data_IF_185428077682
#
_entry.id   IF_185428077682
#
_cell.length_a   1.000
_cell.length_b   1.000
_cell.length_c   1.000
_cell.angle_alpha   90.00
_cell.angle_beta   90.00
_cell.angle_gamma   90.00
#
_symmetry.space_group_name_H-M   'P 1'
#
loop_
_entity.id
_entity.type
_entity.pdbx_description
1 polymer ?
#
# COMPACT_ATOMS: atom_id res chain seq x y z
N UNK A 1 3.34 4.23 4.64
CA UNK A 1 2.10 4.87 4.06
C UNK A 1 0.91 3.66 4.97
N UNK A 2 -0.13 3.81 4.80
CA UNK A 2 -1.18 2.90 5.56
C UNK A 2 -1.00 1.25 4.57
N UNK A 3 -0.45 0.73 5.22
CA UNK A 3 -0.12 -0.78 4.47
C UNK A 3 -1.66 -1.43 4.40
N UNK A 4 -2.24 -0.92 4.18
CA UNK A 4 -3.17 -1.83 3.94
C UNK A 4 -3.62 -2.67 3.08
N UNK A 5 -3.02 -3.60 3.60
CA UNK A 5 -2.64 -4.68 2.46
C UNK A 5 -4.25 -5.72 2.06
N UNK A 6 -4.10 -6.25 1.17
CA UNK A 6 -5.16 -7.13 0.74
C UNK A 6 -6.22 -7.91 2.27
N UNK A 7 -4.85 -8.39 3.16
CA UNK A 7 -5.23 -9.22 3.62
C UNK A 7 -6.12 -8.53 4.98
N UNK A 8 -5.59 -7.24 5.66
CA UNK A 8 -6.49 -6.26 6.45
C UNK A 8 -7.51 -5.90 5.49
N UNK A 9 -7.99 -5.90 4.88
CA UNK A 9 -8.90 -5.37 4.24
C UNK A 9 -9.82 -6.43 4.24
N UNK A 10 -10.02 -8.02 4.17
CA UNK A 10 -10.46 -8.84 4.62
C UNK A 10 -10.62 -9.39 5.73
N UNK A 11 -9.65 -8.85 7.02
CA UNK A 11 -9.64 -9.19 8.09
C UNK A 11 -11.39 -8.13 8.49
N UNK A 12 -11.16 -7.07 8.16
CA UNK A 12 -12.36 -5.70 8.51
C UNK A 12 -13.53 -6.62 7.44
N UNK A 13 -13.53 -6.87 6.58
CA UNK A 13 -14.57 -7.93 5.57
C UNK A 13 -15.38 -8.73 6.43
N UNK A 14 -14.54 -9.35 7.43
CA UNK A 14 -14.99 -10.51 7.92
C UNK A 14 -15.65 -10.18 9.32
N UNK A 15 -14.57 -8.98 10.19
CA UNK A 15 -15.28 -8.18 11.12
C UNK A 15 -16.20 -7.99 11.06
N UNK A 16 -17.13 -6.97 9.53
CA UNK A 16 -17.87 -6.86 9.10
C UNK A 16 -19.46 -7.17 8.98
N UNK A 17 -18.94 -8.57 8.31
CA UNK A 17 -19.75 -9.48 8.31
C UNK A 17 -20.74 -10.28 10.07
N UNK A 18 -19.92 -9.80 11.00
CA UNK A 18 -20.42 -10.71 11.97
C UNK A 18 -21.16 -9.81 12.67
N UNK A 19 -20.58 -8.49 12.46
CA UNK A 19 -21.40 -7.47 13.20
C UNK A 19 -22.62 -6.52 12.83
N UNK A 20 -22.58 -6.21 11.22
CA UNK A 20 -23.64 -6.32 10.31
C UNK A 20 -24.59 -7.39 10.15
N UNK A 21 -24.25 -9.03 9.81
CA UNK A 21 -24.64 -9.75 9.48
C UNK A 21 -24.26 -10.15 7.79
N UNK A 22 -24.50 -10.78 7.79
CA UNK A 22 -23.83 -11.31 6.16
C UNK A 22 -24.89 -11.27 4.81
N UNK A 23 -26.05 -10.79 5.70
CA UNK A 23 -27.08 -10.36 4.49
C UNK A 23 -27.57 -8.64 4.02
N UNK A 24 -26.84 -8.15 5.14
CA UNK A 24 -27.24 -6.61 5.32
C UNK A 24 -26.41 -5.70 5.02
N UNK A 25 -24.85 -6.54 5.15
CA UNK A 25 -23.84 -5.66 4.43
C UNK A 25 -24.05 -5.39 2.68
N UNK A 26 -24.22 -6.62 1.91
CA UNK A 26 -24.26 -6.64 0.36
C UNK A 26 -25.41 -5.98 0.35
N UNK A 27 -26.90 -5.38 1.20
CA UNK A 27 -27.52 -4.84 0.62
C UNK A 27 -27.35 -3.09 0.89
N UNK A 28 -26.50 -2.94 2.05
CA UNK A 28 -26.30 -1.94 1.90
C UNK A 28 -24.81 -1.08 1.17
N UNK A 29 -24.06 -1.87 1.12
CA UNK A 29 -23.36 -1.79 -0.25
C UNK A 29 -24.01 -1.76 -1.87
N UNK A 30 -24.89 -1.97 -1.84
CA UNK A 30 -25.96 -1.78 -3.18
C UNK A 30 -26.76 -0.69 -2.99
N UNK A 31 -27.21 -0.40 -1.84
CA UNK A 31 -27.62 1.13 -1.75
C UNK A 31 -26.60 2.53 -1.78
N UNK A 32 -25.78 1.96 -1.07
CA UNK A 32 -24.55 2.68 -0.71
C UNK A 32 -24.19 3.29 -2.54
N UNK A 33 -23.65 1.99 -2.91
CA UNK A 33 -23.79 2.16 -4.55
C UNK A 33 -24.18 2.59 -5.52
N UNK A 34 -25.58 2.73 -5.19
CA UNK A 34 -26.48 3.61 -6.59
C UNK A 34 -26.59 4.82 -6.33
N UNK A 35 -26.36 5.13 -4.74
CA UNK A 35 -25.78 6.69 -4.71
C UNK A 35 -24.62 7.04 -5.01
N UNK A 36 -23.34 6.48 -4.51
CA UNK A 36 -22.50 7.49 -5.09
C UNK A 36 -22.22 6.77 -6.59
N UNK A 37 -23.28 6.07 -7.60
CA UNK A 37 -23.04 5.77 -8.67
C UNK A 37 -23.27 7.03 -9.37
N UNK A 38 -24.97 7.52 -8.71
CA UNK A 38 -25.34 8.71 -9.37
C UNK A 38 -24.64 10.06 -8.94
N UNK A 39 -23.91 9.85 -7.88
CA UNK A 39 -22.99 11.58 -7.60
C UNK A 39 -22.17 11.21 -8.87
N UNK A 40 -21.79 10.06 -9.29
CA UNK A 40 -20.59 9.80 -9.76
C UNK A 40 -20.86 10.45 -11.48
N UNK A 41 -22.05 10.11 -11.75
CA UNK A 41 -22.45 10.39 -12.96
C UNK A 41 -23.01 12.09 -12.82
N UNK A 42 -23.29 12.86 -11.55
CA UNK A 42 -23.50 13.97 -11.74
C UNK A 42 -22.63 15.07 -11.55
N UNK A 43 -21.39 14.47 -11.20
CA UNK A 43 -20.05 14.83 -10.76
C UNK A 43 -19.37 15.01 -12.48
N UNK A 44 -19.47 14.08 -13.07
CA UNK A 44 -19.13 13.90 -14.88
C UNK A 44 -19.64 14.87 -15.47
N UNK A 45 -21.38 15.58 -15.56
CA UNK A 45 -21.80 16.37 -16.14
C UNK A 45 -21.81 17.53 -15.66
N UNK A 46 -21.23 17.92 -14.00
CA UNK A 46 -20.63 18.84 -13.69
C UNK A 46 -19.31 19.36 -13.65
N UNK A 47 -18.45 18.62 -14.01
CA UNK A 47 -17.17 18.45 -14.39
C UNK A 47 -16.86 18.54 -15.97
N UNK A 48 -18.14 18.52 -17.27
CA UNK A 48 -17.75 19.14 -18.21
C UNK A 48 -18.43 20.04 -18.25
N UNK A 49 -19.95 20.71 -17.41
CA UNK A 49 -20.35 22.06 -17.78
C UNK A 49 -19.24 22.96 -16.76
N UNK A 50 -18.45 22.68 -15.65
CA UNK A 50 -17.48 23.23 -15.13
C UNK A 50 -15.85 23.21 -16.39
N UNK A 51 -15.72 22.73 -16.88
CA UNK A 51 -14.56 22.31 -17.85
C UNK A 51 -15.12 23.32 -19.25
N UNK A 52 -16.65 23.55 -19.47
CA UNK A 52 -16.91 24.16 -20.25
C UNK A 52 -16.71 25.96 -19.96
N UNK A 53 -17.22 26.04 -18.73
CA UNK A 53 -17.60 27.36 -18.12
C UNK A 53 -15.94 28.05 -17.74
N UNK A 54 -14.87 27.08 -16.99
CA UNK A 54 -13.79 27.74 -16.59
C UNK A 54 -12.64 27.84 -17.38
N UNK A 55 -13.14 27.90 -19.20
CA UNK A 55 -12.26 28.19 -19.85
C UNK A 55 -11.78 29.44 -20.30
N UNK A 56 -12.92 30.40 -19.58
CA UNK A 56 -12.79 31.83 -19.31
C UNK A 56 -12.89 32.32 -18.19
N UNK A 57 -12.57 31.70 -16.94
CA UNK A 57 -12.89 31.85 -15.53
C UNK A 57 -11.22 31.44 -15.08
N UNK A 58 -10.36 31.49 -14.14
CA UNK A 58 -8.96 31.13 -14.01
C UNK A 58 -9.57 30.15 -13.00
N UNK A 59 -10.52 28.97 -13.02
CA UNK A 59 -10.39 28.38 -12.02
C UNK A 59 -10.23 27.09 -12.61
N UNK A 60 -9.54 26.81 -13.48
CA UNK A 60 -8.43 25.96 -14.31
C UNK A 60 -7.00 25.83 -13.38
N UNK A 61 -6.85 26.97 -12.92
CA UNK A 61 -5.54 26.95 -11.57
C UNK A 61 -6.26 26.73 -10.17
N UNK A 62 -7.09 26.59 -9.98
CA UNK A 62 -7.88 26.44 -8.61
C UNK A 62 -8.00 25.09 -8.39
N UNK A 63 -8.42 24.51 -9.97
CA UNK A 63 -8.33 22.72 -9.99
C UNK A 63 -7.12 22.35 -10.19
N UNK A 64 -6.43 22.87 -10.38
CA UNK A 64 -5.04 22.52 -10.19
C UNK A 64 -4.43 22.27 -9.05
N UNK A 65 -4.23 23.38 -8.06
CA UNK A 65 -4.11 23.35 -6.67
C UNK A 65 -4.74 22.56 -5.76
N UNK A 66 -5.94 22.53 -5.99
CA UNK A 66 -6.88 21.06 -4.97
C UNK A 66 -6.73 20.20 -5.70
N UNK A 67 -6.03 19.65 -6.99
CA UNK A 67 -5.50 18.06 -6.99
C UNK A 67 -4.06 18.08 -6.50
N UNK A 68 -3.28 19.14 -6.52
CA UNK A 68 -2.33 19.17 -6.35
C UNK A 68 -2.03 18.60 -4.43
N UNK A 69 -3.04 19.77 -3.81
CA UNK A 69 -3.06 19.29 -2.27
C UNK A 69 -4.00 17.93 -1.92
N UNK A 70 -4.86 17.36 -2.74
CA UNK A 70 -4.83 15.75 -3.11
C UNK A 70 -4.12 14.89 -3.28
N UNK A 71 -3.49 14.94 -3.88
CA UNK A 71 -1.72 14.32 -3.90
C UNK A 71 -0.82 14.11 -3.23
N UNK A 72 -1.38 13.41 -1.67
CA UNK A 72 -0.36 13.46 -0.39
C UNK A 72 1.13 13.76 -1.30
N UNK A 73 1.30 12.69 -2.27
CA UNK A 73 2.68 12.12 -3.16
C UNK A 73 3.36 13.34 -3.21
N UNK A 74 2.84 14.71 -3.93
CA UNK A 74 3.37 15.60 -4.78
C UNK A 74 3.19 16.31 -3.19
N UNK A 75 2.69 17.20 -2.13
CA UNK A 75 2.92 17.69 -1.31
C UNK A 75 4.36 17.02 -0.47
N UNK A 76 4.68 15.39 -0.16
CA UNK A 76 5.54 15.21 0.01
C UNK A 76 6.70 15.68 -0.53
N UNK A 77 6.64 15.21 -1.70
CA UNK A 77 7.90 15.78 -2.52
C UNK A 77 7.76 17.54 -2.85
N UNK A 78 6.83 18.22 -2.80
CA UNK A 78 7.33 19.78 -2.28
C UNK A 78 7.95 20.07 -1.13
N UNK A 79 7.46 19.37 -0.10
CA UNK A 79 7.56 19.60 1.52
C UNK A 79 9.72 19.42 0.98
N UNK A 80 9.92 18.27 0.76
CA UNK A 80 11.39 17.49 0.72
C UNK A 80 11.93 18.49 -0.40
N UNK A 81 11.32 19.13 -1.75
CA UNK A 81 12.33 19.86 -2.22
C UNK A 81 12.34 21.46 -1.91
N UNK A 82 11.47 21.80 -1.30
CA UNK A 82 11.80 23.27 -0.27
C UNK A 82 12.45 22.99 0.72
N UNK A 83 12.95 21.78 1.34
CA UNK A 83 13.84 21.53 2.42
C UNK A 83 14.85 21.74 1.71
N UNK A 84 14.74 20.88 0.42
CA UNK A 84 16.48 21.01 -0.05
C UNK A 84 16.44 22.73 -0.85
N UNK A 85 16.11 23.16 -1.44
CA UNK A 85 16.28 24.36 -1.68
C UNK A 85 16.44 25.17 -0.87
N UNK A 86 16.12 25.08 1.04
CA UNK A 86 16.61 25.77 2.13
C UNK A 86 18.31 25.57 2.11
N UNK A 87 18.57 24.07 2.67
CA UNK A 87 19.64 23.68 2.84
C UNK A 87 20.88 24.19 1.66
N UNK A 88 20.60 24.20 0.60
CA UNK A 88 21.33 24.60 -0.88
C UNK A 88 21.62 26.34 -0.60
N UNK A 89 20.61 26.89 -0.10
CA UNK A 89 21.02 28.40 -0.01
C UNK A 89 21.84 28.36 1.40
N UNK A 90 21.91 27.80 2.55
CA UNK A 90 22.50 27.89 3.18
C UNK A 90 24.00 27.22 3.85
N UNK A 91 23.78 26.69 2.51
CA UNK A 91 25.26 25.32 3.01
C UNK A 91 26.13 26.72 1.41
N UNK A 92 25.96 26.93 0.75
CA UNK A 92 26.79 27.82 -0.21
C UNK A 92 28.52 28.14 0.61
N UNK A 93 29.32 27.49 0.34
CA UNK A 93 30.51 27.82 1.31
C UNK A 93 31.07 28.88 0.16
N UNK A 94 30.87 29.59 -0.55
CA UNK A 94 31.48 30.80 -1.20
C UNK A 94 30.56 32.31 -0.75
N UNK A 95 29.75 32.60 0.07
CA UNK A 95 28.88 33.70 1.08
C UNK A 95 29.67 33.81 2.52
N UNK A 96 30.83 32.64 2.48
CA UNK A 96 31.45 32.83 3.93
C UNK A 96 33.36 33.38 3.66
N UNK A 97 33.74 34.13 4.52
CA UNK A 97 34.94 34.67 4.75
C UNK A 97 36.29 32.99 4.15
N UNK A 98 37.07 33.07 4.11
CA UNK A 98 37.83 32.27 3.58
C UNK A 98 39.01 32.18 4.68
N UNK A 99 39.16 31.40 5.28
CA UNK A 99 39.48 30.63 6.88
C UNK A 99 38.78 31.17 7.64
N UNK A 100 37.34 31.29 7.99
CA UNK A 100 36.36 31.24 8.83
C UNK A 100 35.82 29.70 9.57
N UNK A 101 35.61 29.23 10.73
CA UNK A 101 35.53 28.55 11.75
C UNK A 101 33.96 28.32 10.59
N UNK A 102 33.38 29.36 10.16
CA UNK A 102 32.07 29.18 9.54
C UNK A 102 32.25 28.76 8.01
N UNK A 103 33.30 28.90 7.54
CA UNK A 103 33.26 28.18 6.02
C UNK A 103 34.24 26.70 6.19
N UNK A 104 34.81 26.67 7.02
CA UNK A 104 35.54 25.14 7.45
C UNK A 104 33.98 24.75 7.56
N UNK A 105 32.80 24.81 8.46
CA UNK A 105 31.75 23.73 9.25
C UNK A 105 30.74 23.36 7.64
N UNK A 106 30.50 24.36 7.20
CA UNK A 106 29.68 24.88 5.97
C UNK A 106 30.59 23.46 5.01
N UNK A 107 31.56 23.43 4.56
CA UNK A 107 32.41 22.60 3.86
C UNK A 107 32.23 21.09 3.76
N UNK A 108 32.12 20.85 5.51
CA UNK A 108 32.04 19.81 6.00
C UNK A 108 30.77 18.92 6.14
N UNK A 109 29.62 19.87 5.79
CA UNK A 109 28.37 19.66 6.10
C UNK A 109 27.85 19.36 4.62
N UNK A 110 28.42 20.37 3.84
CA UNK A 110 28.57 19.59 2.35
C UNK A 110 29.27 18.42 1.60
N UNK A 111 30.45 17.97 2.22
CA UNK A 111 30.79 16.66 2.12
C UNK A 111 29.71 15.60 2.81
N UNK A 112 29.66 15.51 3.99
CA UNK A 112 28.66 14.74 5.19
C UNK A 112 27.47 14.64 3.98
N UNK A 113 26.41 15.77 3.28
CA UNK A 113 25.37 15.84 2.20
C UNK A 113 25.49 15.02 1.19
N UNK A 114 26.57 15.18 0.61
CA UNK A 114 27.23 14.28 -0.63
C UNK A 114 27.25 13.21 -0.27
N UNK A 115 28.15 12.60 0.97
CA UNK A 115 28.49 10.88 1.13
C UNK A 115 26.67 9.94 1.32
N UNK A 116 26.21 11.22 1.81
CA UNK A 116 24.89 10.91 2.30
C UNK A 116 24.02 10.76 1.07
N UNK A 117 24.06 11.33 -0.14
CA UNK A 117 23.06 11.17 -0.78
C UNK A 117 23.79 10.08 -2.03
N UNK A 118 25.39 9.70 -1.84
CA UNK A 118 25.94 8.71 -3.14
C UNK A 118 25.13 7.77 -2.03
N UNK A 119 25.17 7.56 -0.62
CA UNK A 119 24.57 6.40 0.00
C UNK A 119 23.38 5.94 0.14
N UNK A 120 22.69 7.62 -0.73
CA UNK A 120 20.82 6.84 -1.00
C UNK A 120 20.90 6.66 -2.35
N UNK A 121 21.64 6.84 -3.30
CA UNK A 121 21.68 6.54 -4.72
C UNK A 121 22.30 5.21 -4.42
N UNK A 122 23.16 4.47 -3.96
CA UNK A 122 23.21 2.91 -3.91
C UNK A 122 22.45 2.07 -3.57
N UNK A 123 21.76 2.64 -2.02
CA UNK A 123 20.65 2.15 -1.64
C UNK A 123 19.06 2.21 -2.57
N UNK A 124 18.90 2.78 -3.72
CA UNK A 124 18.22 2.98 -4.67
C UNK A 124 18.63 2.02 -5.79
N UNK A 125 19.58 2.02 -5.96
CA UNK A 125 20.16 1.34 -7.24
C UNK A 125 19.99 -0.25 -6.84
N UNK A 126 20.65 -0.68 -5.46
CA UNK A 126 20.44 -2.04 -4.89
C UNK A 126 18.86 -2.82 -4.93
N UNK A 127 17.60 -1.49 -4.71
CA UNK A 127 16.54 -2.13 -4.76
C UNK A 127 15.83 -1.68 -6.04
N UNK A 128 16.40 -1.45 -6.97
CA UNK A 128 16.10 -1.50 -8.40
C UNK A 128 16.02 -2.85 -9.17
N UNK A 129 17.67 -3.15 -8.76
CA UNK A 129 17.94 -4.24 -8.75
C UNK A 129 17.66 -5.23 -8.25
N UNK A 130 17.87 -5.60 -7.40
CA UNK A 130 16.88 -6.85 -6.35
C UNK A 130 14.75 -6.74 -7.56
N UNK A 131 14.50 -5.21 -7.43
CA UNK A 131 12.82 -5.70 -8.02
C UNK A 131 13.22 -6.17 -9.45
N UNK A 132 14.36 -5.50 -10.30
CA UNK A 132 14.40 -5.96 -11.94
C UNK A 132 14.80 -7.81 -11.41
N UNK A 133 15.49 -8.25 -10.86
CA UNK A 133 15.43 -9.58 -10.51
C UNK A 133 14.54 -10.17 -10.30
N UNK A 134 14.17 -10.18 -9.40
CA UNK A 134 12.45 -10.45 -8.71
C UNK A 134 11.38 -10.60 -9.79
N UNK A 135 11.49 -9.22 -10.88
CA UNK A 135 10.32 -9.13 -12.45
C UNK A 135 11.08 -10.70 -12.96
N UNK A 136 12.25 -10.72 -13.67
CA UNK A 136 12.85 -11.69 -14.67
C UNK A 136 12.60 -13.05 -14.13
N UNK A 137 12.95 -13.41 -12.38
CA UNK A 137 12.68 -14.70 -12.24
C UNK A 137 10.96 -15.16 -12.19
N UNK A 138 10.02 -13.93 -12.19
CA UNK A 138 8.63 -14.07 -12.85
C UNK A 138 8.24 -14.44 -14.34
N UNK A 139 9.38 -14.12 -15.09
CA UNK A 139 8.39 -14.10 -16.44
C UNK A 139 9.21 -15.49 -16.97
N UNK A 140 10.45 -15.87 -16.96
CA UNK A 140 10.70 -16.81 -16.99
C UNK A 140 9.66 -18.14 -17.47
N UNK A 141 8.94 -18.94 -17.87
CA UNK A 141 7.84 -19.74 -17.87
C UNK A 141 8.49 -21.09 -17.95
N UNK A 142 8.61 -22.20 -17.43
CA UNK A 142 8.96 -23.39 -17.12
C UNK A 142 10.42 -23.81 -16.83
N UNK A 143 10.87 -24.73 -15.89
CA UNK A 143 11.22 -25.52 -15.94
C UNK A 143 10.59 -26.53 -14.10
N UNK A 144 10.57 -27.61 -13.88
CA UNK A 144 10.19 -28.00 -13.27
C UNK A 144 10.68 -28.64 -12.09
N UNK A 145 10.07 -28.64 -10.72
CA UNK A 145 10.28 -29.72 -9.54
C UNK A 145 11.35 -30.01 -8.80
N UNK A 146 11.16 -30.23 -7.60
CA UNK A 146 12.27 -30.47 -6.50
C UNK A 146 12.86 -29.23 -5.91
N UNK A 147 12.56 -29.36 -4.64
CA UNK A 147 12.74 -30.48 -3.35
C UNK A 147 11.55 -29.86 -2.06
N UNK A 148 10.79 -31.17 -2.01
CA UNK A 148 10.29 -31.26 -0.78
C UNK A 148 11.33 -32.69 -0.06
N UNK A 149 11.13 -32.29 1.21
CA UNK A 149 12.54 -32.75 1.77
C UNK A 149 12.59 -33.84 2.03
N UNK A 150 14.10 -34.29 3.02
CA UNK A 150 13.81 -35.39 4.12
C UNK A 150 14.59 -34.93 5.24
N UNK A 151 13.81 -35.26 6.62
CA UNK A 151 14.47 -35.53 7.64
C UNK A 151 15.17 -36.87 7.50
N UNK A 152 15.73 -36.93 9.18
CA UNK A 152 15.52 -37.53 10.40
C UNK A 152 16.51 -37.19 11.50
N UNK A 153 16.09 -37.57 12.66
CA UNK A 153 15.49 -38.16 13.54
C UNK A 153 15.62 -38.57 15.13
N UNK A 154 14.40 -38.37 15.73
CA UNK A 154 14.56 -39.05 17.30
C UNK A 154 13.22 -39.20 17.54
N UNK A 155 12.49 -40.38 17.37
CA UNK A 155 12.46 -41.27 18.57
C UNK A 155 12.60 -41.13 20.04
N UNK A 156 11.40 -41.44 20.30
CA UNK A 156 10.05 -42.64 20.42
C UNK A 156 9.29 -42.40 21.26
N UNK A 157 7.78 -42.93 21.88
CA UNK A 157 7.48 -44.31 21.13
C UNK A 157 6.00 -44.45 21.18
N UNK A 158 5.21 -44.95 21.00
CA UNK A 158 3.57 -44.84 20.91
C UNK A 158 2.83 -45.91 22.14
N UNK A 159 1.73 -45.19 22.49
CA UNK A 159 0.58 -46.47 23.23
C UNK A 159 -0.14 -46.10 22.08
N UNK A 160 -0.70 -47.95 21.62
CA UNK A 160 -1.23 -48.30 21.04
C UNK A 160 -2.40 -48.27 21.98
N UNK A 161 -3.86 -48.81 21.18
CA UNK A 161 -4.90 -49.57 21.39
C UNK A 161 -6.14 -48.65 22.05
N UNK A 162 -7.26 -48.74 20.82
CA UNK A 162 -7.95 -49.89 19.74
C UNK A 162 -9.44 -49.11 19.25
N UNK A 163 -9.80 -49.39 17.91
CA UNK A 163 -10.81 -48.92 17.41
C UNK A 163 -11.91 -50.37 17.36
N UNK A 164 -12.87 -49.84 17.55
CA UNK A 164 -14.32 -50.59 17.40
C UNK A 164 -15.15 -49.88 16.78
N UNK A 165 -15.46 -50.74 15.21
CA UNK A 165 -16.89 -50.39 14.67
C UNK A 165 -18.29 -50.99 14.85
N UNK A 166 -19.30 -50.48 14.60
CA UNK A 166 -20.93 -51.11 14.43
C UNK A 166 -21.23 -51.72 15.43
N UNK A 167 -22.93 -51.64 15.02
CA UNK A 167 -23.29 -51.12 14.53
C UNK A 167 -25.05 -50.86 15.11
N UNK A 168 -26.06 -49.90 13.94
CA UNK A 168 -27.62 -50.57 13.81
C UNK A 168 -28.59 -49.57 14.76
N UNK A 169 -29.33 -48.28 14.20
CA UNK A 169 -30.81 -48.83 13.82
C UNK A 169 -30.82 -47.33 13.73
N UNK A 170 -31.68 -47.09 12.44
CA UNK A 170 -32.70 -46.28 12.16
C UNK A 170 -33.68 -47.40 11.79
N UNK A 171 -35.12 -46.75 11.38
CA UNK A 171 -35.64 -45.35 11.50
C UNK A 171 -37.28 -45.56 12.19
N UNK A 172 -38.01 -44.16 13.35
CA UNK A 172 -39.55 -44.22 12.67
C UNK A 172 -39.68 -42.29 12.63
N UNK A 173 -39.95 -41.68 11.67
CA UNK A 173 -41.49 -41.30 11.75
C UNK A 173 -42.02 -41.07 12.56
N UNK A 174 -42.58 -39.64 12.81
CA UNK A 174 -43.73 -38.87 13.81
C UNK A 174 -43.58 -37.71 12.95
N UNK A 175 -45.13 -37.30 12.60
CA UNK A 175 -45.56 -36.14 12.57
C UNK A 175 -45.78 -34.85 14.05
N UNK A 176 -46.71 -33.75 13.60
CA UNK A 176 -47.06 -32.74 14.20
C UNK A 176 -47.17 -31.82 15.35
N UNK A 177 -46.68 -30.78 15.10
CA UNK A 177 -47.70 -29.81 15.25
C UNK A 177 -48.34 -28.93 16.36
N UNK A 178 -48.20 -28.19 16.59
CA UNK A 178 -48.39 -27.42 18.34
C UNK A 178 -48.13 -26.03 17.43
#
# INVERSE_FOLDING_TARGET
MPDIGMMELLVIGIVALIVVGPKDLPKMFRTFGQVTGRIRGMAKDFSRAMDEAAGETGMKDLGKDLRAMANPKKMGMDAVNKAFDGIEKDIDPTQFEEGSETRAMAEKRLADSKAAREQADALRKAREDDIRNAKLAAVTPGDASASATPVPAATADPVAAEPAPEAAAEPRTGTDQG
#
